data_IF_502592795890
#
_entry.id   IF_502592795890
#
_cell.length_a   1.000
_cell.length_b   1.000
_cell.length_c   1.000
_cell.angle_alpha   90.00
_cell.angle_beta   90.00
_cell.angle_gamma   90.00
#
_symmetry.space_group_name_H-M   'P 1'
#
loop_
_entity.id
_entity.type
_entity.pdbx_description
1 polymer ?
#
# COMPACT_ATOMS: atom_id res chain seq x y z
N UNK A 1 30.37 16.50 -35.99
CA UNK A 1 30.27 15.70 -35.27
C UNK A 1 29.93 15.84 -33.83
N UNK A 2 29.60 15.85 -33.09
CA UNK A 2 29.90 15.52 -32.12
C UNK A 2 29.08 15.13 -31.44
N UNK A 3 28.15 15.06 -31.34
CA UNK A 3 27.89 14.64 -31.19
C UNK A 3 26.82 14.33 -29.81
N UNK A 4 26.21 13.86 -29.83
CA UNK A 4 25.46 13.24 -28.82
C UNK A 4 25.58 12.49 -28.58
N UNK A 5 25.65 12.79 -27.68
CA UNK A 5 26.24 12.17 -26.53
C UNK A 5 25.26 10.81 -26.15
N UNK A 6 25.51 9.82 -26.30
CA UNK A 6 25.00 8.32 -26.04
C UNK A 6 24.61 8.26 -24.45
N UNK A 7 25.10 9.34 -23.80
CA UNK A 7 24.04 9.40 -22.61
C UNK A 7 22.97 9.53 -22.35
N UNK A 8 22.96 10.86 -23.44
CA UNK A 8 21.54 11.45 -23.51
C UNK A 8 20.80 10.83 -24.05
N UNK A 9 21.05 9.50 -24.65
CA UNK A 9 20.15 8.77 -25.93
C UNK A 9 19.33 7.57 -24.64
N UNK A 10 20.34 6.93 -23.86
CA UNK A 10 20.43 6.30 -22.26
C UNK A 10 19.47 6.63 -21.46
N UNK A 11 19.42 7.92 -21.21
CA UNK A 11 18.86 8.93 -20.37
C UNK A 11 17.31 8.79 -20.85
N UNK A 12 16.91 9.25 -22.16
CA UNK A 12 15.73 9.38 -22.45
C UNK A 12 15.09 7.83 -22.92
N UNK A 13 16.00 6.88 -22.94
CA UNK A 13 15.07 5.10 -22.95
C UNK A 13 14.87 5.03 -21.47
N UNK A 14 15.57 5.22 -20.19
CA UNK A 14 15.43 5.11 -19.41
C UNK A 14 14.03 5.94 -18.69
N UNK A 15 14.07 7.17 -18.81
CA UNK A 15 12.84 7.47 -18.73
C UNK A 15 11.37 7.02 -19.23
N UNK A 16 11.29 6.84 -20.87
CA UNK A 16 10.67 5.98 -21.53
C UNK A 16 10.00 4.89 -20.76
N UNK A 17 11.09 4.13 -20.14
CA UNK A 17 11.05 2.76 -19.70
C UNK A 17 9.82 3.39 -18.47
N UNK A 18 10.23 4.26 -17.58
CA UNK A 18 9.65 4.50 -16.46
C UNK A 18 8.18 5.07 -16.74
N UNK A 19 7.86 5.84 -18.08
CA UNK A 19 6.57 5.89 -17.71
C UNK A 19 5.59 4.53 -18.30
N UNK A 20 6.25 4.03 -18.46
CA UNK A 20 5.08 2.71 -19.00
C UNK A 20 4.91 2.18 -18.00
N UNK A 21 5.66 2.09 -16.95
CA UNK A 21 5.52 1.50 -15.65
C UNK A 21 4.73 1.74 -14.50
N UNK A 22 4.38 2.76 -14.95
CA UNK A 22 3.55 3.18 -13.16
C UNK A 22 2.19 3.47 -13.08
N UNK A 23 1.16 3.59 -13.97
CA UNK A 23 -0.05 4.05 -13.82
C UNK A 23 -0.70 3.02 -13.22
N UNK A 24 -0.97 3.41 -12.46
CA UNK A 24 -2.40 2.12 -11.33
C UNK A 24 -3.42 3.16 -11.10
N UNK A 25 -4.75 2.81 -10.69
CA UNK A 25 -5.81 3.54 -9.99
C UNK A 25 -5.06 4.60 -9.20
N UNK A 26 -4.40 3.65 -7.80
CA UNK A 26 -3.96 4.59 -6.98
C UNK A 26 -2.70 5.53 -7.36
N UNK A 27 -1.91 5.31 -8.34
CA UNK A 27 -0.91 6.48 -8.58
C UNK A 27 -1.70 7.79 -9.45
N UNK A 28 -2.66 7.32 -10.19
CA UNK A 28 -3.87 8.48 -10.74
C UNK A 28 -4.31 9.12 -9.73
N UNK A 29 -5.11 8.68 -8.54
CA UNK A 29 -5.41 9.31 -7.15
C UNK A 29 -4.54 9.83 -6.88
N UNK A 30 -3.43 9.73 -6.68
CA UNK A 30 -2.04 10.43 -6.04
C UNK A 30 -1.47 11.79 -6.28
N UNK A 31 -1.46 11.66 -7.95
CA UNK A 31 -1.38 12.92 -8.92
C UNK A 31 -2.59 13.47 -8.75
N UNK A 32 -3.62 13.12 -9.01
CA UNK A 32 -4.80 13.95 -8.79
C UNK A 32 -5.13 14.74 -7.31
N UNK A 33 -4.55 14.67 -6.80
CA UNK A 33 -4.14 15.25 -5.52
C UNK A 33 -2.97 16.07 -5.18
N UNK A 34 -2.34 15.83 -6.26
CA UNK A 34 -0.65 15.90 -6.18
C UNK A 34 -0.05 15.96 -5.16
N UNK A 35 0.05 14.50 -4.62
CA UNK A 35 0.81 13.81 -3.67
C UNK A 35 2.21 13.92 -3.87
N UNK A 36 3.13 14.32 -3.31
CA UNK A 36 4.32 13.55 -3.67
C UNK A 36 4.71 12.36 -3.15
N UNK A 37 5.51 11.71 -3.66
CA UNK A 37 5.07 10.07 -3.57
C UNK A 37 6.61 9.37 -4.65
N UNK A 38 7.57 8.90 -4.42
CA UNK A 38 8.05 8.14 -5.14
C UNK A 38 8.30 7.03 -6.02
N UNK A 39 8.66 6.29 -6.42
CA UNK A 39 8.50 4.97 -7.12
C UNK A 39 9.08 3.74 -6.69
N UNK A 40 8.55 2.86 -6.41
CA UNK A 40 10.14 1.80 -5.96
C UNK A 40 9.39 0.33 -6.87
N UNK A 41 10.06 -0.04 -7.84
CA UNK A 41 9.89 -1.41 -8.57
C UNK A 41 10.59 -2.11 -8.03
N UNK A 42 10.01 -3.45 -8.05
CA UNK A 42 10.89 -4.45 -7.41
C UNK A 42 10.23 -6.18 -7.77
N UNK A 43 11.08 -6.47 -8.47
CA UNK A 43 10.42 -8.37 -8.71
C UNK A 43 9.73 -9.08 -7.75
N UNK A 44 8.55 -9.38 -7.78
CA UNK A 44 7.29 -9.76 -6.92
C UNK A 44 8.19 -11.16 -7.06
N UNK A 45 7.97 -11.57 -5.88
CA UNK A 45 7.74 -12.59 -5.21
C UNK A 45 6.13 -13.26 -4.72
N UNK A 46 5.76 -14.59 -5.29
CA UNK A 46 4.75 -14.81 -4.58
C UNK A 46 4.86 -15.38 -3.22
N UNK A 47 3.65 -14.87 -2.47
CA UNK A 47 3.94 -15.51 -0.97
C UNK A 47 5.14 -14.40 -0.48
N UNK A 48 5.83 -13.44 -1.31
CA UNK A 48 7.20 -13.03 -0.45
C UNK A 48 6.77 -11.78 0.35
N UNK A 49 5.53 -11.13 0.21
CA UNK A 49 4.96 -9.95 0.94
C UNK A 49 5.69 -9.17 1.52
N UNK A 50 5.37 -8.24 2.85
CA UNK A 50 6.31 -7.30 3.04
C UNK A 50 7.65 -7.61 3.22
N UNK A 51 8.22 -8.64 3.85
CA UNK A 51 9.14 -8.67 4.23
C UNK A 51 10.42 -8.87 3.03
N UNK A 52 9.65 -9.76 1.91
CA UNK A 52 10.67 -9.88 0.51
C UNK A 52 10.78 -8.38 0.10
N UNK A 53 9.53 -7.83 0.12
CA UNK A 53 10.00 -6.20 -0.91
C UNK A 53 10.68 -5.66 0.21
N UNK A 54 10.59 -5.60 1.48
CA UNK A 54 11.68 -4.64 2.11
C UNK A 54 13.03 -5.40 1.87
N UNK A 55 13.18 -6.08 2.12
CA UNK A 55 14.72 -6.89 1.90
C UNK A 55 14.99 -6.58 0.44
N UNK A 56 14.62 -6.64 -0.76
CA UNK A 56 14.95 -6.37 -2.18
C UNK A 56 15.17 -4.71 -2.21
N UNK A 57 14.53 -3.89 -1.68
CA UNK A 57 14.39 -2.77 -1.95
C UNK A 57 15.28 -2.35 -0.81
N UNK A 58 15.98 -2.75 0.06
CA UNK A 58 16.68 -2.30 1.61
C UNK A 58 16.39 -1.25 2.27
N UNK A 59 14.65 -1.54 2.83
CA UNK A 59 13.82 -0.69 3.64
C UNK A 59 13.96 -1.67 4.96
N UNK A 60 13.26 -0.66 6.32
CA UNK A 60 13.38 -1.29 7.43
C UNK A 60 11.64 -1.74 7.07
N UNK A 61 11.07 -3.15 7.58
CA UNK A 61 10.01 -3.48 7.24
C UNK A 61 8.56 -2.81 8.14
N UNK A 62 9.54 -1.84 9.31
CA UNK A 62 8.06 -1.83 9.61
C UNK A 62 7.62 -0.23 9.19
N UNK A 63 8.47 0.08 8.48
CA UNK A 63 7.96 1.18 7.33
C UNK A 63 7.06 0.92 5.97
N UNK A 64 7.52 -0.44 6.00
CA UNK A 64 6.66 -0.83 4.52
C UNK A 64 5.18 -1.44 4.93
N UNK A 65 4.28 -0.87 4.59
CA UNK A 65 2.74 -0.76 4.89
C UNK A 65 2.04 -1.81 4.21
N UNK A 66 1.42 -2.67 4.96
CA UNK A 66 0.83 -3.48 4.14
C UNK A 66 -1.15 -2.89 4.14
N UNK A 67 -1.45 -3.13 3.33
CA UNK A 67 -2.74 -3.23 2.92
C UNK A 67 -3.67 -4.42 3.02
N UNK A 68 -4.56 -4.71 3.78
CA UNK A 68 -5.42 -5.83 4.28
C UNK A 68 -6.92 -5.65 4.09
N UNK A 69 -7.38 -6.25 3.31
CA UNK A 69 -8.70 -6.04 2.82
C UNK A 69 -9.42 -7.08 4.14
N UNK A 70 -10.42 -6.45 5.35
CA UNK A 70 -10.96 -7.35 5.91
C UNK A 70 -12.22 -7.19 5.88
N UNK A 71 -13.21 -7.73 7.07
CA UNK A 71 -14.67 -7.63 6.61
C UNK A 71 -15.22 -8.06 8.45
N UNK A 72 -16.17 -7.11 8.92
CA UNK A 72 -17.17 -7.35 9.95
C UNK A 72 -18.15 -8.56 10.02
N UNK A 73 -18.55 -8.71 10.91
CA UNK A 73 -19.80 -9.91 11.43
C UNK A 73 -20.51 -9.93 10.04
N UNK A 74 -20.89 -8.83 9.66
CA UNK A 74 -21.86 -8.48 8.76
C UNK A 74 -21.31 -8.71 7.49
N UNK A 75 -20.16 -9.05 6.83
CA UNK A 75 -19.31 -9.69 5.97
C UNK A 75 -19.11 -7.71 5.11
N UNK A 76 -19.24 -6.57 6.17
CA UNK A 76 -19.06 -5.25 5.80
C UNK A 76 -17.68 -5.10 5.50
N UNK A 77 -17.00 -4.72 4.26
CA UNK A 77 -15.19 -4.70 3.64
C UNK A 77 -14.84 -3.52 4.68
N UNK A 78 -13.59 -3.69 4.77
CA UNK A 78 -12.96 -2.76 5.41
C UNK A 78 -11.06 -2.69 5.05
N UNK A 79 -10.43 -1.69 5.13
CA UNK A 79 -8.81 -1.65 5.16
C UNK A 79 -8.47 -1.08 6.21
N UNK A 80 -7.11 -2.45 6.47
CA UNK A 80 -6.46 -1.89 7.90
C UNK A 80 -5.22 -2.05 7.24
N UNK A 81 -4.82 -0.66 7.65
CA UNK A 81 -3.05 -0.35 6.92
C UNK A 81 -2.39 -0.72 8.76
N UNK A 82 -1.17 -1.77 7.90
CA UNK A 82 0.13 -2.49 9.20
C UNK A 82 1.37 -2.33 8.70
N UNK A 83 1.43 -2.55 10.13
CA UNK A 83 3.68 -2.65 9.53
C UNK A 83 3.56 -3.81 8.89
N UNK A 84 4.87 -3.69 7.87
CA UNK A 84 5.23 -4.97 7.32
C UNK A 84 5.65 -6.01 8.18
N UNK A 85 5.95 -5.68 9.37
CA UNK A 85 6.53 -6.55 10.18
C UNK A 85 5.59 -7.10 11.56
N UNK A 86 4.31 -6.71 11.53
CA UNK A 86 3.20 -6.57 12.46
C UNK A 86 2.23 -7.25 12.16
N UNK A 87 1.43 -8.10 12.95
CA UNK A 87 0.17 -8.84 12.61
C UNK A 87 -0.81 -7.91 13.08
N UNK A 88 -2.26 -8.05 12.67
CA UNK A 88 -3.15 -7.44 13.15
C UNK A 88 -4.00 -8.04 14.24
N UNK A 89 -3.83 -7.55 15.34
CA UNK A 89 -4.70 -8.49 16.18
C UNK A 89 -6.23 -7.65 16.19
N UNK A 90 -7.25 -9.03 15.20
CA UNK A 90 -8.51 -8.80 15.00
C UNK A 90 -9.59 -8.30 15.91
N UNK A 91 -9.18 -8.91 17.46
CA UNK A 91 -9.77 -8.69 18.30
C UNK A 91 -9.73 -7.39 19.01
N UNK A 92 -8.67 -6.72 19.09
CA UNK A 92 -8.25 -5.47 19.52
C UNK A 92 -8.99 -4.01 18.17
N UNK A 93 -8.61 -4.39 17.14
CA UNK A 93 -9.50 -3.80 16.00
C UNK A 93 -11.45 -3.87 16.17
N UNK A 94 -11.67 -4.93 16.26
CA UNK A 94 -13.15 -5.18 16.37
C UNK A 94 -13.88 -4.29 17.58
N UNK A 95 -12.82 -4.28 18.47
CA UNK A 95 -13.58 -3.68 20.08
C UNK A 95 -13.36 -2.34 19.44
N UNK A 96 -12.21 -1.72 19.20
CA UNK A 96 -12.05 -0.15 19.10
C UNK A 96 -12.87 0.61 17.63
N UNK A 97 -13.47 -0.27 16.85
CA UNK A 97 -14.32 0.08 15.93
C UNK A 97 -15.55 -0.61 15.79
N UNK A 98 -16.11 -0.97 17.27
CA UNK A 98 -17.26 -0.76 17.25
C UNK A 98 -17.70 -2.08 16.54
N UNK A 99 -17.39 -3.49 16.13
CA UNK A 99 -17.69 -4.33 14.91
C UNK A 99 -17.81 -5.70 16.36
N UNK A 100 -18.78 -6.83 16.20
CA UNK A 100 -18.56 -7.94 16.97
C UNK A 100 -17.17 -9.06 16.74
N UNK A 101 -16.95 -9.00 15.46
CA UNK A 101 -15.89 -9.39 15.17
C UNK A 101 -14.80 -8.82 13.81
N UNK A 102 -13.94 -9.34 13.55
CA UNK A 102 -13.19 -8.50 12.22
C UNK A 102 -12.50 -9.37 11.55
N UNK A 103 -12.49 -10.33 10.24
CA UNK A 103 -11.48 -11.23 9.74
C UNK A 103 -11.07 -10.99 8.60
N UNK A 104 -9.76 -11.28 8.23
CA UNK A 104 -9.49 -11.61 6.83
C UNK A 104 -10.65 -11.76 5.63
N UNK A 105 -10.93 -10.95 4.68
CA UNK A 105 -11.55 -11.25 3.53
C UNK A 105 -10.61 -12.66 2.56
N UNK A 106 -11.21 -13.43 2.16
CA UNK A 106 -10.61 -14.67 1.25
C UNK A 106 -10.33 -13.37 0.32
N UNK A 107 -9.23 -14.31 -0.70
CA UNK A 107 -8.48 -13.21 -1.49
C UNK A 107 -9.48 -12.94 -2.82
N UNK A 108 -9.92 -14.10 -3.31
CA UNK A 108 -11.38 -13.21 -4.63
C UNK A 108 -11.93 -12.31 -3.92
N UNK A 109 -12.87 -12.67 -2.57
CA UNK A 109 -13.50 -11.61 -1.83
C UNK A 109 -12.81 -9.79 -1.74
N UNK A 110 -11.43 -10.01 -1.33
CA UNK A 110 -10.37 -8.80 -1.46
C UNK A 110 -10.13 -8.16 -2.94
N UNK A 111 -10.38 -9.51 -3.63
CA UNK A 111 -9.62 -8.46 -4.92
C UNK A 111 -11.09 -7.91 -6.18
N UNK A 112 -12.26 -8.46 -5.65
CA UNK A 112 -13.77 -8.12 -5.42
C UNK A 112 -13.39 -6.51 -5.08
N UNK A 113 -13.44 -6.26 -3.93
CA UNK A 113 -13.72 -4.88 -3.10
C UNK A 113 -12.61 -4.15 -3.46
N UNK A 114 -11.18 -4.31 -3.80
CA UNK A 114 -10.56 -3.46 -3.51
C UNK A 114 -10.33 -2.60 -5.19
N UNK A 115 -10.59 -4.25 -6.18
CA UNK A 115 -10.01 -3.77 -7.47
C UNK A 115 -8.51 -4.35 -7.47
N UNK A 116 -7.91 -4.36 -6.69
CA UNK A 116 -6.51 -5.15 -6.82
C UNK A 116 -6.17 -6.65 -6.98
N UNK A 117 -5.07 -7.05 -7.09
CA UNK A 117 -5.08 -8.85 -6.68
C UNK A 117 -4.11 -8.45 -5.56
N UNK A 118 -4.41 -9.52 -4.42
CA UNK A 118 -3.51 -9.77 -3.61
C UNK A 118 -2.14 -10.14 -3.95
N UNK A 119 -1.47 -8.86 -2.68
CA UNK A 119 0.06 -9.32 -3.10
C UNK A 119 0.29 -7.69 -4.36
N UNK A 120 -0.33 -7.01 -4.67
CA UNK A 120 -1.03 -5.70 -5.11
C UNK A 120 -1.69 -4.58 -4.81
N UNK A 121 -2.46 -4.99 -3.85
CA UNK A 121 -3.78 -3.97 -3.36
C UNK A 121 -3.20 -2.75 -2.61
N UNK A 122 -3.80 -1.57 -3.17
CA UNK A 122 -3.62 -0.18 -2.92
C UNK A 122 -4.52 -0.16 -1.96
N UNK A 123 -4.32 1.15 -0.98
CA UNK A 123 -5.41 1.70 -0.39
C UNK A 123 -6.49 2.90 -1.28
N UNK A 124 -5.90 3.22 -2.07
CA UNK A 124 -5.77 4.25 -2.78
C UNK A 124 -6.41 3.88 -4.13
N UNK A 125 -7.82 4.65 -4.69
CA UNK A 125 -8.31 4.41 -6.09
C UNK A 125 -9.24 2.72 -5.80
N UNK A 126 -9.43 2.49 -4.67
CA UNK A 126 -10.25 1.11 -4.47
C UNK A 126 -11.44 1.27 -5.42
N UNK A 127 -11.96 0.45 -5.71
CA UNK A 127 -13.04 -0.01 -6.13
C UNK A 127 -14.31 0.26 -5.86
N UNK A 128 -14.11 -0.28 -4.73
CA UNK A 128 -15.41 -0.25 -3.62
C UNK A 128 -15.09 1.02 -2.37
N UNK A 129 -15.73 1.84 -2.06
CA UNK A 129 -15.84 2.69 -1.19
C UNK A 129 -15.38 2.29 0.41
N UNK A 130 -14.80 1.74 1.48
CA UNK A 130 -14.36 1.02 2.30
C UNK A 130 -13.54 2.17 3.73
N UNK A 131 -14.07 1.82 4.75
CA UNK A 131 -13.91 2.52 5.67
C UNK A 131 -12.27 2.01 5.99
N UNK A 132 -11.00 3.01 6.57
CA UNK A 132 -9.84 2.89 6.40
C UNK A 132 -9.26 2.80 7.26
N UNK A 133 -8.92 1.87 8.39
CA UNK A 133 -8.36 1.61 9.64
C UNK A 133 -6.55 1.85 9.56
N UNK A 134 -5.94 2.76 10.53
CA UNK A 134 -4.22 2.78 10.29
C UNK A 134 -3.66 2.57 11.91
N UNK A 135 -2.68 1.61 11.74
CA UNK A 135 -2.17 1.32 12.95
C UNK A 135 -1.61 2.39 13.62
N UNK A 136 -1.15 3.39 14.71
CA UNK A 136 -1.71 4.74 15.37
C UNK A 136 0.08 4.87 14.94
N UNK A 137 0.79 3.65 14.97
CA UNK A 137 2.43 3.96 14.84
C UNK A 137 2.70 4.21 13.64
N UNK A 138 1.96 4.40 12.59
CA UNK A 138 2.58 4.32 11.87
C UNK A 138 2.45 5.61 11.39
N UNK A 139 1.47 6.42 11.93
CA UNK A 139 1.02 7.71 11.82
C UNK A 139 2.76 8.86 12.02
N UNK A 140 3.66 8.02 13.46
CA UNK A 140 4.71 8.16 13.67
C UNK A 140 6.06 8.31 12.62
N UNK A 141 5.70 7.59 11.49
CA UNK A 141 7.17 7.35 10.54
C UNK A 141 7.20 8.98 9.67
N UNK A 142 8.27 9.21 9.39
CA UNK A 142 8.38 10.69 8.71
C UNK A 142 7.94 9.86 7.23
N UNK A 143 8.40 9.02 6.89
CA UNK A 143 7.62 8.28 5.38
C UNK A 143 7.45 6.78 5.27
N UNK A 144 6.14 6.49 4.58
CA UNK A 144 5.94 4.79 4.62
C UNK A 144 6.00 4.60 2.93
N UNK A 145 6.02 2.98 3.06
CA UNK A 145 6.36 2.55 1.41
C UNK A 145 4.94 1.64 1.76
N UNK A 146 4.19 1.93 0.59
CA UNK A 146 2.99 1.44 0.34
C UNK A 146 2.87 0.60 -0.92
N UNK A 147 1.81 -0.39 -1.17
CA UNK A 147 1.74 -0.63 -2.43
C UNK A 147 1.18 0.04 -3.46
N UNK A 148 2.05 0.43 -4.88
CA UNK A 148 1.42 1.49 -5.67
C UNK A 148 -0.15 0.91 -6.39
N UNK A 149 -0.31 -0.03 -6.65
CA UNK A 149 -1.80 -0.87 -7.13
C UNK A 149 -1.65 -1.63 -8.15
N UNK A 150 0.29 -2.41 -7.87
CA UNK A 150 0.18 -3.82 -8.62
C UNK A 150 1.85 -4.95 -8.15
N UNK A 151 1.45 -6.10 -8.38
CA UNK A 151 2.71 -6.42 -7.67
C UNK A 151 3.84 -6.07 -8.00
N UNK A 152 5.10 -5.87 -7.43
CA UNK A 152 6.16 -5.54 -7.21
C UNK A 152 6.18 -4.12 -7.75
N UNK A 153 5.56 -3.47 -7.00
CA UNK A 153 5.29 -1.80 -7.18
C UNK A 153 5.44 -1.03 -6.21
N UNK A 154 5.77 -0.72 -4.74
CA UNK A 154 5.46 0.06 -3.97
C UNK A 154 5.69 1.76 -4.21
N UNK A 155 5.15 2.32 -3.41
CA UNK A 155 4.88 3.90 -3.43
C UNK A 155 5.75 4.19 -1.82
N UNK A 156 6.59 5.48 -1.89
CA UNK A 156 6.83 6.00 -0.93
C UNK A 156 6.02 7.61 -0.56
N UNK A 157 5.55 7.46 0.57
CA UNK A 157 4.58 8.76 0.52
C UNK A 157 5.14 9.18 2.57
N UNK A 158 4.32 10.01 2.65
CA UNK A 158 4.21 10.97 3.96
C UNK A 158 2.77 9.93 4.64
N UNK A 159 3.16 9.54 5.80
CA UNK A 159 1.96 8.64 6.00
C UNK A 159 0.51 9.43 6.27
N UNK A 160 0.60 10.73 6.35
CA UNK A 160 -0.27 11.22 6.93
C UNK A 160 -1.22 11.81 5.74
N UNK A 161 -0.57 11.02 4.83
CA UNK A 161 -1.77 11.50 3.06
C UNK A 161 -2.48 9.94 3.47
N UNK A 162 -2.70 9.07 4.01
CA UNK A 162 -3.58 7.72 3.94
C UNK A 162 -4.80 9.06 5.09
N UNK A 163 -4.46 10.08 5.96
CA UNK A 163 -5.37 10.19 6.83
C UNK A 163 -6.31 11.23 6.24
N UNK A 164 -5.65 12.11 5.23
CA UNK A 164 -6.16 13.37 4.21
C UNK A 164 -6.93 12.88 2.87
N UNK A 165 -6.44 11.69 2.32
CA UNK A 165 -7.01 11.72 0.94
C UNK A 165 -8.06 10.08 1.39
N UNK A 166 -7.94 9.66 2.39
CA UNK A 166 -8.89 8.18 2.95
C UNK A 166 -9.62 7.98 3.54
N UNK A 167 -9.33 9.59 4.72
CA UNK A 167 -9.91 9.67 6.26
C UNK A 167 -9.42 8.46 7.06
N UNK A 168 -8.65 7.68 6.72
CA UNK A 168 -7.73 6.91 8.27
C UNK A 168 -8.28 7.16 9.26
N UNK A 169 -8.42 6.02 9.55
CA UNK A 169 -8.74 5.95 11.35
C UNK A 169 -7.78 5.91 12.41
N UNK A 170 -7.08 6.07 12.80
CA UNK A 170 -5.74 5.57 14.08
C UNK A 170 -6.30 4.58 14.85
N UNK A 171 -5.96 3.19 15.14
CA UNK A 171 -6.59 2.10 15.74
C UNK A 171 -5.16 2.00 16.30
N UNK A 172 -5.02 0.98 17.51
CA UNK A 172 -3.94 -0.02 18.09
C UNK A 172 -4.53 -1.23 18.34
N UNK A 173 -4.25 -1.62 17.19
CA UNK A 173 -3.95 -3.25 17.03
C UNK A 173 -3.11 -3.90 16.29
N UNK A 174 -1.46 -3.66 16.38
CA UNK A 174 -0.50 -4.35 16.13
C UNK A 174 0.34 -5.01 17.10
N UNK A 175 0.60 -6.28 16.89
CA UNK A 175 1.11 -7.37 17.41
C UNK A 175 2.39 -7.89 16.78
N UNK A 176 3.57 -8.37 17.65
CA UNK A 176 4.65 -9.01 17.00
C UNK A 176 4.11 -9.85 16.28
N UNK A 177 5.33 -9.88 15.37
CA UNK A 177 5.03 -11.15 14.21
C UNK A 177 6.18 -12.65 14.94
#
# INVERSE_FOLDING_TARGET
GRGWLPSEVTLFCTMAKREHVSETPATQLLKAHKVAYTEHPYEYLEHGGAQHSAAVLGLDPFMVVKTLIMQDQDAKPLVVLMHGNRKVSTKNLARQIGAKSVEPCAPEVANRHSGYLVGGTSPFGTRRDMPVYIEESILGLPRIAINGGRRGFLVQIDPRVCVELLGARPVQCALAE
#
